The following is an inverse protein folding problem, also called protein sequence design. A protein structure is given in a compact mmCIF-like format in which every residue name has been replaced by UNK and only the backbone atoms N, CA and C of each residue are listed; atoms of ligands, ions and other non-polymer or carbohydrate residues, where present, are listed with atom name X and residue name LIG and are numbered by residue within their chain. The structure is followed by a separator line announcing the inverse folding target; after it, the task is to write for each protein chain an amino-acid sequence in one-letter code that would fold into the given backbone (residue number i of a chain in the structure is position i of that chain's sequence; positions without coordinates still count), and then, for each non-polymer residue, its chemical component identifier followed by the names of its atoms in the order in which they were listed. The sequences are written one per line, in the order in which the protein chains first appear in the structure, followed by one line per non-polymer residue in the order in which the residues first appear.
data_IF_446765831391
#
_entry.id   IF_446765831391
#
_cell.length_a   1.000
_cell.length_b   1.000
_cell.length_c   1.000
_cell.angle_alpha   90.00
_cell.angle_beta   90.00
_cell.angle_gamma   90.00
#
_symmetry.space_group_name_H-M   'P 1'
#
loop_
_entity.id
_entity.type
_entity.pdbx_description
1 polymer ?
#
# COMPACT_ATOMS: atom_id res chain seq x y z
N UNK A 1 24.57 0.68 -6.57
CA UNK A 1 24.32 -0.28 -7.26
C UNK A 1 22.90 0.41 -7.69
N UNK A 2 22.69 0.53 -9.17
CA UNK A 2 21.48 1.16 -9.47
C UNK A 2 19.97 0.32 -8.97
N UNK A 3 19.10 0.72 -8.80
CA UNK A 3 17.46 0.41 -8.20
C UNK A 3 17.45 -1.03 -9.02
N UNK A 4 17.86 -0.82 -10.78
CA UNK A 4 16.82 -1.79 -11.30
C UNK A 4 18.37 -3.11 -11.27
N UNK A 5 19.64 -3.15 -11.00
CA UNK A 5 20.64 -4.13 -10.63
C UNK A 5 19.73 -5.26 -9.61
N UNK A 6 18.85 -4.08 -8.20
CA UNK A 6 18.55 -4.61 -6.99
C UNK A 6 17.38 -5.41 -7.46
N UNK A 7 16.84 -5.60 -8.45
CA UNK A 7 15.51 -5.99 -8.28
C UNK A 7 15.67 -7.41 -9.36
N UNK A 8 16.26 -7.15 -10.30
CA UNK A 8 16.96 -8.38 -10.58
C UNK A 8 17.52 -9.27 -10.07
N UNK A 9 18.53 -8.75 -9.35
CA UNK A 9 18.75 -9.74 -8.08
C UNK A 9 18.13 -10.25 -7.14
N UNK A 10 17.50 -9.57 -6.59
CA UNK A 10 16.28 -10.11 -5.99
C UNK A 10 15.24 -10.73 -6.75
N UNK A 11 14.70 -10.71 -7.64
CA UNK A 11 14.48 -12.08 -8.42
C UNK A 11 14.71 -13.02 -8.65
N UNK A 12 16.84 -13.19 -8.81
CA UNK A 12 17.29 -14.25 -8.67
C UNK A 12 17.37 -15.07 -7.72
N UNK A 13 16.74 -14.82 -6.66
CA UNK A 13 16.23 -15.31 -5.40
C UNK A 13 15.35 -16.09 -5.54
N UNK A 14 14.04 -16.17 -6.31
CA UNK A 14 13.24 -16.94 -6.34
C UNK A 14 13.57 -18.41 -6.98
N UNK A 15 12.69 -18.79 -6.33
CA UNK A 15 12.47 -20.47 -6.72
C UNK A 15 11.61 -20.31 -7.78
N UNK A 16 12.33 -21.04 -9.31
CA UNK A 16 11.12 -21.45 -9.83
C UNK A 16 10.43 -22.77 -9.72
N UNK A 17 9.21 -22.25 -10.16
CA UNK A 17 8.21 -23.26 -9.93
C UNK A 17 8.36 -24.74 -10.68
N UNK A 18 8.76 -24.57 -11.94
CA UNK A 18 8.41 -25.11 -12.78
C UNK A 18 9.49 -26.61 -12.79
N UNK A 19 9.11 -27.37 -13.24
CA UNK A 19 10.67 -28.71 -13.51
C UNK A 19 11.89 -28.26 -14.89
N UNK A 20 12.87 -28.82 -14.15
CA UNK A 20 13.82 -28.19 -15.11
C UNK A 20 13.60 -28.29 -16.69
N UNK A 21 12.62 -29.57 -16.85
CA UNK A 21 12.39 -30.51 -18.35
C UNK A 21 12.01 -29.52 -19.09
N UNK A 22 11.26 -28.15 -18.52
CA UNK A 22 10.18 -27.54 -19.36
C UNK A 22 10.64 -26.15 -19.00
N UNK A 23 11.98 -25.58 -18.73
CA UNK A 23 12.53 -24.47 -18.36
C UNK A 23 12.88 -23.29 -19.55
N UNK A 24 12.09 -23.31 -21.02
CA UNK A 24 12.68 -22.58 -21.62
C UNK A 24 13.03 -21.57 -22.12
N UNK A 25 12.45 -20.73 -21.09
CA UNK A 25 12.48 -19.33 -20.78
C UNK A 25 12.90 -19.18 -19.62
N UNK A 26 13.74 -18.36 -19.05
CA UNK A 26 14.62 -17.89 -17.52
C UNK A 26 13.34 -17.36 -17.36
N UNK A 27 13.14 -17.57 -15.62
CA UNK A 27 12.52 -16.85 -14.41
C UNK A 27 12.32 -15.26 -14.39
N UNK A 28 13.78 -15.09 -14.48
CA UNK A 28 13.96 -13.70 -14.45
C UNK A 28 13.61 -13.00 -15.68
N UNK A 29 13.78 -13.93 -16.99
CA UNK A 29 13.28 -12.96 -18.02
C UNK A 29 11.62 -12.56 -17.98
N UNK A 30 10.82 -13.39 -17.38
CA UNK A 30 9.06 -14.07 -17.48
C UNK A 30 8.91 -12.76 -16.51
N UNK A 31 9.64 -12.32 -15.51
CA UNK A 31 9.18 -11.53 -13.96
C UNK A 31 9.36 -9.83 -14.84
N UNK A 32 10.62 -9.72 -15.46
CA UNK A 32 11.00 -8.30 -16.05
C UNK A 32 10.00 -8.20 -17.32
N UNK A 33 9.56 -9.13 -18.40
CA UNK A 33 8.76 -8.73 -19.36
C UNK A 33 7.41 -8.40 -18.53
N UNK A 34 7.23 -9.08 -17.58
CA UNK A 34 5.79 -8.60 -16.78
C UNK A 34 5.53 -7.13 -16.25
N UNK A 35 7.16 -7.36 -15.44
CA UNK A 35 6.81 -5.42 -14.77
C UNK A 35 6.92 -4.66 -15.71
N UNK A 36 7.97 -4.69 -16.86
CA UNK A 36 7.96 -3.98 -18.40
C UNK A 36 7.00 -3.78 -19.12
N UNK A 37 6.14 -4.53 -19.12
CA UNK A 37 4.82 -4.93 -20.17
C UNK A 37 3.52 -3.77 -19.24
N UNK A 38 3.13 -4.15 -17.64
CA UNK A 38 2.77 -3.65 -17.23
C UNK A 38 2.93 -2.19 -17.09
N UNK A 39 4.52 -1.61 -17.19
CA UNK A 39 4.84 -0.02 -16.60
C UNK A 39 3.97 0.35 -18.34
N UNK A 40 4.08 0.11 -19.35
CA UNK A 40 3.28 -0.07 -20.66
C UNK A 40 2.20 -0.04 -20.91
N UNK A 41 1.58 -0.08 -19.92
CA UNK A 41 0.00 -0.55 -20.40
C UNK A 41 -0.72 -1.80 -20.41
N UNK A 42 -0.26 -3.00 -20.56
CA UNK A 42 -0.59 -4.40 -20.35
C UNK A 42 -0.93 -4.84 -19.03
N UNK A 43 -2.42 -5.22 -19.08
CA UNK A 43 -3.49 -5.61 -18.65
C UNK A 43 -3.89 -7.06 -18.39
N UNK A 44 -3.77 -7.95 -19.57
CA UNK A 44 -3.44 -9.40 -19.77
C UNK A 44 -2.68 -10.44 -20.09
N UNK A 45 -2.13 -11.53 -19.74
CA UNK A 45 -0.90 -11.94 -20.14
C UNK A 45 -1.00 -12.18 -21.52
N UNK A 46 -2.52 -11.87 -22.50
CA UNK A 46 -1.79 -11.96 -23.81
C UNK A 46 -1.55 -10.50 -24.16
N UNK A 47 -1.79 -9.46 -23.75
CA UNK A 47 -1.00 -8.55 -23.89
C UNK A 47 0.31 -7.86 -23.52
N UNK A 48 0.79 -8.78 -22.66
CA UNK A 48 2.26 -8.69 -21.97
C UNK A 48 3.12 -9.46 -23.28
N UNK A 49 2.56 -10.92 -23.98
CA UNK A 49 3.39 -11.15 -25.34
C UNK A 49 3.14 -10.04 -26.24
N UNK A 50 1.75 -9.74 -26.65
CA UNK A 50 1.88 -8.64 -27.64
C UNK A 50 3.15 -7.95 -27.60
N UNK A 51 3.04 -7.03 -26.42
CA UNK A 51 4.09 -5.82 -26.17
C UNK A 51 5.20 -6.66 -26.65
N UNK A 52 5.61 -7.69 -25.55
CA UNK A 52 6.96 -7.94 -25.50
C UNK A 52 7.64 -8.01 -27.00
N UNK A 53 6.95 -8.96 -27.62
CA UNK A 53 7.03 -9.08 -28.92
C UNK A 53 7.09 -8.12 -29.81
N UNK A 54 6.57 -6.88 -29.90
CA UNK A 54 6.88 -5.52 -30.57
C UNK A 54 8.53 -4.86 -30.27
N UNK A 55 8.47 -5.27 -29.05
CA UNK A 55 9.79 -4.85 -28.22
C UNK A 55 10.78 -5.91 -28.38
N UNK A 56 11.14 -6.63 -28.66
CA UNK A 56 11.92 -8.12 -28.51
C UNK A 56 13.23 -7.33 -28.71
N UNK A 57 13.67 -6.49 -29.30
CA UNK A 57 15.05 -5.75 -30.24
C UNK A 57 15.44 -4.90 -28.55
N UNK A 58 14.64 -4.50 -27.79
CA UNK A 58 14.85 -3.42 -26.70
C UNK A 58 14.91 -4.18 -25.70
N UNK A 59 14.02 -5.54 -25.13
CA UNK A 59 14.42 -6.54 -24.16
C UNK A 59 15.64 -7.60 -24.14
N UNK A 60 16.38 -6.90 -25.50
CA UNK A 60 17.61 -7.77 -25.26
C UNK A 60 18.58 -6.64 -25.08
N UNK A 61 18.56 -6.02 -24.72
CA UNK A 61 19.23 -5.28 -24.43
C UNK A 61 19.56 -5.23 -23.22
N UNK A 62 18.88 -6.09 -21.79
CA UNK A 62 19.13 -6.09 -21.15
C UNK A 62 18.63 -7.43 -20.61
N UNK A 63 17.66 -8.62 -21.39
CA UNK A 63 17.31 -9.46 -20.73
C UNK A 63 18.08 -10.81 -22.03
N UNK A 64 18.18 -12.39 -20.95
CA UNK A 64 19.19 -12.82 -22.26
C UNK A 64 17.98 -13.88 -23.16
N UNK A 65 16.88 -14.31 -23.16
CA UNK A 65 15.76 -14.41 -23.96
C UNK A 65 16.33 -15.78 -24.83
N UNK A 66 16.61 -16.72 -24.53
CA UNK A 66 18.01 -17.88 -24.79
C UNK A 66 16.65 -18.54 -25.96
N UNK A 67 15.23 -18.54 -25.68
CA UNK A 67 14.04 -18.38 -26.47
C UNK A 67 12.94 -17.75 -27.32
N UNK A 68 13.49 -16.15 -27.28
CA UNK A 68 12.95 -15.64 -27.53
C UNK A 68 11.37 -15.28 -26.40
N UNK A 69 10.26 -14.65 -26.56
CA UNK A 69 9.00 -14.40 -25.80
C UNK A 69 8.54 -15.91 -25.70
N UNK A 70 7.95 -15.76 -23.82
CA UNK A 70 7.46 -16.71 -23.69
C UNK A 70 5.70 -16.28 -24.27
N UNK A 71 5.09 -17.78 -24.41
CA UNK A 71 3.88 -17.86 -25.05
C UNK A 71 3.35 -17.33 -23.45
N UNK A 72 1.55 -16.70 -23.95
CA UNK A 72 0.32 -16.66 -22.90
C UNK A 72 0.53 -17.61 -22.20
N UNK A 73 0.26 -18.97 -22.37
CA UNK A 73 0.43 -19.67 -21.57
C UNK A 73 1.31 -20.29 -20.49
N UNK A 74 2.28 -19.46 -21.17
CA UNK A 74 4.00 -19.90 -19.95
C UNK A 74 4.01 -18.91 -18.99
N UNK A 75 3.83 -17.22 -19.73
CA UNK A 75 3.42 -16.34 -18.33
C UNK A 75 2.27 -16.96 -17.08
N UNK A 76 1.03 -17.23 -17.86
CA UNK A 76 0.16 -17.54 -16.79
C UNK A 76 0.08 -18.43 -15.97
N UNK A 77 1.06 -19.92 -16.62
CA UNK A 77 1.22 -20.75 -15.73
C UNK A 77 2.40 -20.36 -14.60
N UNK A 78 3.57 -19.56 -14.98
CA UNK A 78 4.77 -19.40 -14.46
C UNK A 78 3.84 -18.23 -12.96
N UNK A 79 2.74 -17.32 -13.57
CA UNK A 79 2.77 -16.37 -12.27
C UNK A 79 1.52 -17.26 -11.61
N UNK A 80 0.75 -18.25 -11.92
CA UNK A 80 0.23 -19.13 -11.09
C UNK A 80 0.64 -19.91 -10.07
N UNK A 81 2.00 -20.68 -10.99
CA UNK A 81 2.57 -20.80 -9.82
C UNK A 81 3.86 -20.89 -8.71
N UNK A 82 4.11 -19.41 -9.02
CA UNK A 82 4.90 -18.89 -8.42
C UNK A 82 4.53 -19.51 -6.88
N UNK A 83 5.42 -19.67 -5.60
CA UNK A 83 4.69 -19.00 -4.30
C UNK A 83 4.51 -17.80 -4.21
N UNK A 84 3.58 -17.38 -3.32
CA UNK A 84 2.80 -15.82 -3.47
C UNK A 84 3.53 -15.77 -1.91
N UNK A 85 4.20 -15.83 -0.98
CA UNK A 85 5.04 -15.69 -0.10
C UNK A 85 6.52 -15.44 -0.11
N UNK A 86 7.16 -16.26 -1.10
CA UNK A 86 8.45 -16.41 -1.31
C UNK A 86 8.79 -15.14 -2.56
N UNK A 87 7.43 -14.59 -3.12
CA UNK A 87 7.17 -13.41 -4.29
C UNK A 87 6.90 -11.99 -3.46
N UNK A 88 6.53 -12.23 -2.16
CA UNK A 88 5.96 -11.06 -1.57
C UNK A 88 7.24 -11.12 -0.91
N UNK A 89 7.92 -11.66 -0.15
CA UNK A 89 9.52 -11.58 0.33
C UNK A 89 10.33 -10.95 -0.51
N UNK A 90 10.83 -11.27 -1.71
CA UNK A 90 11.07 -10.23 -3.07
C UNK A 90 10.58 -9.24 -2.96
N UNK A 91 10.13 -8.88 -3.17
CA UNK A 91 9.02 -7.50 -3.00
C UNK A 91 9.65 -6.86 -1.79
N UNK A 92 9.69 -6.90 -0.67
CA UNK A 92 9.79 -6.27 0.41
C UNK A 92 10.99 -6.32 0.47
N UNK A 93 11.93 -6.99 0.26
CA UNK A 93 13.50 -7.06 -0.01
C UNK A 93 13.89 -5.92 -0.84
N UNK A 94 13.25 -6.01 -2.00
CA UNK A 94 13.67 -5.16 -3.28
C UNK A 94 13.09 -3.46 -2.58
N UNK A 95 12.39 -3.34 -1.94
CA UNK A 95 12.01 -2.34 -1.25
C UNK A 95 12.80 -1.61 -0.12
N UNK A 96 13.01 -2.54 0.93
CA UNK A 96 13.90 -2.04 1.74
C UNK A 96 15.48 -1.74 1.41
N UNK A 97 15.84 -2.54 0.10
CA UNK A 97 16.89 -1.89 -0.87
C UNK A 97 16.77 -0.69 -1.39
N UNK A 98 15.87 0.08 -1.67
CA UNK A 98 15.83 1.14 -2.44
C UNK A 98 14.87 2.52 -1.48
N UNK A 99 14.43 1.88 -0.59
CA UNK A 99 13.90 2.92 0.73
C UNK A 99 14.09 3.13 1.76
N UNK A 100 14.56 4.37 2.23
CA UNK A 100 15.09 4.40 3.63
C UNK A 100 13.78 5.34 4.64
N UNK A 101 13.07 4.64 5.17
CA UNK A 101 12.51 5.40 6.46
C UNK A 101 12.85 6.02 7.07
N UNK A 102 12.34 7.74 7.36
CA UNK A 102 12.79 8.45 7.84
C UNK A 102 11.94 8.38 9.17
N UNK A 103 12.49 8.14 10.29
CA UNK A 103 12.35 8.60 11.96
C UNK A 103 11.04 9.35 11.52
N UNK A 104 9.63 8.64 12.79
CA UNK A 104 8.58 9.54 12.32
C UNK A 104 7.62 9.83 11.56
N UNK A 105 8.36 8.54 10.47
CA UNK A 105 7.82 8.44 8.77
C UNK A 105 6.26 7.93 9.59
N UNK A 106 5.04 8.06 9.25
CA UNK A 106 3.94 7.66 8.40
C UNK A 106 3.16 6.69 7.63
N UNK A 107 3.32 5.03 7.95
CA UNK A 107 3.12 3.74 7.24
C UNK A 107 1.45 3.72 7.58
N UNK A 108 0.36 3.77 6.46
CA UNK A 108 -0.54 3.91 6.36
C UNK A 108 -1.06 2.58 6.31
N UNK A 109 -1.50 1.59 6.71
CA UNK A 109 -2.34 0.16 7.14
C UNK A 109 -3.86 -0.07 6.61
N UNK A 110 -3.94 -0.22 5.21
CA UNK A 110 -5.82 -0.55 4.81
C UNK A 110 -5.44 -1.69 3.73
N UNK A 111 -7.32 -1.93 3.77
CA UNK A 111 -7.63 -3.22 3.02
C UNK A 111 -8.33 -3.34 2.01
N UNK A 112 -8.12 -3.97 0.74
CA UNK A 112 -8.92 -3.70 -0.47
C UNK A 112 -8.99 -4.96 -1.15
N UNK A 113 -10.02 -5.12 -1.35
CA UNK A 113 -10.93 -6.10 -2.47
C UNK A 113 -10.66 -6.04 -3.76
N UNK A 114 -10.00 -7.22 -4.37
CA UNK A 114 -9.77 -7.60 -5.97
C UNK A 114 -10.75 -7.82 -6.37
N UNK A 115 -12.08 -6.98 -6.49
CA UNK A 115 -13.49 -7.40 -7.01
C UNK A 115 -13.49 -8.39 -8.21
N UNK A 116 -12.11 -8.18 -9.81
CA UNK A 116 -12.49 -8.79 -10.88
C UNK A 116 -11.99 -10.66 -10.77
N UNK A 117 -11.24 -10.91 -9.42
CA UNK A 117 -10.45 -11.31 -8.92
C UNK A 117 -11.22 -12.85 -8.63
N UNK A 118 -12.09 -12.90 -8.08
CA UNK A 118 -13.74 -13.84 -7.76
C UNK A 118 -13.60 -15.21 -8.28
N UNK A 119 -12.55 -16.01 -7.79
CA UNK A 119 -12.56 -17.32 -8.48
C UNK A 119 -14.06 -18.22 -8.23
N UNK A 120 -13.90 -19.02 -9.78
CA UNK A 120 -15.47 -19.46 -9.43
C UNK A 120 -15.71 -20.89 -8.33
N UNK A 121 -16.76 -20.66 -7.99
CA UNK A 121 -17.18 -21.74 -6.31
C UNK A 121 -16.42 -21.29 -5.56
N UNK A 122 -16.10 -19.63 -5.35
CA UNK A 122 -15.69 -18.72 -3.75
C UNK A 122 -16.24 -18.20 -3.47
N UNK A 123 -16.86 -17.95 -2.35
CA UNK A 123 -17.71 -17.09 -1.65
C UNK A 123 -17.21 -15.71 -1.89
N UNK A 124 -15.74 -15.26 -1.75
CA UNK A 124 -15.41 -14.10 -2.08
C UNK A 124 -13.99 -13.72 -3.09
N UNK A 125 -14.13 -12.02 -3.31
CA UNK A 125 -13.23 -12.00 -3.66
C UNK A 125 -11.63 -12.10 -3.40
N UNK A 126 -10.47 -12.31 -3.48
CA UNK A 126 -9.43 -11.71 -2.79
C UNK A 126 -9.33 -10.54 -2.38
N UNK A 127 -9.29 -10.49 -0.91
CA UNK A 127 -8.79 -9.10 -0.18
C UNK A 127 -7.30 -9.13 0.42
N UNK A 128 -7.00 -7.69 0.23
CA UNK A 128 -5.19 -7.46 0.16
C UNK A 128 -5.08 -6.63 1.18
N UNK A 129 -4.17 -6.73 2.43
CA UNK A 129 -3.85 -5.39 2.96
C UNK A 129 -2.52 -5.14 3.05
N UNK A 130 -2.25 -4.10 2.54
CA UNK A 130 -1.09 -3.31 2.16
C UNK A 130 -0.43 -2.28 3.12
N UNK A 131 1.11 -2.13 3.28
CA UNK A 131 1.42 -1.21 4.35
C UNK A 131 1.52 0.04 2.71
N UNK A 132 1.44 1.43 3.14
CA UNK A 132 2.23 2.50 2.25
C UNK A 132 3.23 3.66 2.92
N UNK A 133 3.75 3.84 2.44
CA UNK A 133 4.98 4.90 3.30
C UNK A 133 4.28 6.38 2.76
N UNK A 134 3.84 7.04 3.63
CA UNK A 134 3.06 8.43 3.22
C UNK A 134 4.04 9.30 2.35
N UNK A 135 5.21 9.72 3.17
CA UNK A 135 6.01 10.49 2.63
C UNK A 135 6.65 10.34 1.33
N UNK A 136 7.48 8.93 0.92
CA UNK A 136 7.71 8.68 -0.59
C UNK A 136 6.64 8.31 -1.09
N UNK A 137 5.42 7.92 -1.15
CA UNK A 137 4.91 7.38 -1.99
C UNK A 137 4.92 6.24 -2.59
N UNK A 138 5.29 4.89 -1.58
CA UNK A 138 5.43 3.93 -2.30
C UNK A 138 5.06 2.58 -1.08
N UNK A 139 4.76 1.85 -1.76
CA UNK A 139 4.00 0.56 -0.74
C UNK A 139 5.13 -0.48 -0.54
N UNK A 140 5.00 -0.53 0.79
CA UNK A 140 6.07 -1.23 1.15
C UNK A 140 5.84 -2.62 1.42
N UNK A 141 5.26 -3.48 1.28
CA UNK A 141 4.28 -4.58 1.11
C UNK A 141 3.12 -4.56 1.61
N UNK A 142 2.78 -6.06 1.10
CA UNK A 142 1.58 -6.29 0.85
C UNK A 142 1.29 -7.85 1.53
N UNK A 143 0.06 -8.38 2.08
CA UNK A 143 -0.13 -9.66 2.75
C UNK A 143 -1.89 -9.80 2.02
N UNK A 144 -2.42 -11.47 1.80
CA UNK A 144 -3.46 -11.43 1.33
C UNK A 144 -4.19 -11.74 2.58
N UNK A 145 -5.62 -11.70 2.56
CA UNK A 145 -6.69 -12.33 4.17
C UNK A 145 -6.69 -13.84 3.51
N UNK A 146 -6.43 -14.50 4.62
CA UNK A 146 -7.14 -15.85 4.49
C UNK A 146 -8.79 -15.66 4.53
N UNK A 147 -8.72 -16.83 3.60
CA UNK A 147 -10.75 -16.85 3.28
C UNK A 147 -11.77 -17.15 4.64
N UNK A 148 -11.04 -17.47 5.62
CA UNK A 148 -11.89 -17.51 6.65
C UNK A 148 -11.35 -16.84 8.04
N UNK A 149 -10.66 -15.50 7.57
CA UNK A 149 -9.74 -14.84 8.51
C UNK A 149 -10.46 -13.11 7.80
N UNK A 150 -9.76 -12.43 8.69
CA UNK A 150 -9.86 -11.23 8.44
C UNK A 150 -8.85 -10.03 8.63
N UNK A 151 -8.48 -8.69 8.13
CA UNK A 151 -7.29 -7.67 8.15
C UNK A 151 -7.23 -8.10 9.82
N UNK A 152 -7.78 -8.15 11.00
CA UNK A 152 -6.88 -8.23 11.99
C UNK A 152 -6.43 -9.02 12.25
N UNK A 153 -6.26 -10.45 11.63
CA UNK A 153 -5.50 -11.55 11.97
C UNK A 153 -4.23 -10.98 10.79
N UNK A 154 -4.59 -10.15 9.43
CA UNK A 154 -3.77 -10.90 8.50
C UNK A 154 -2.22 -8.93 8.96
N UNK A 155 -2.99 -8.43 9.44
CA UNK A 155 -2.50 -6.91 9.91
C UNK A 155 -0.73 -7.34 10.44
N UNK A 156 -0.74 -8.04 12.09
CA UNK A 156 0.14 -8.34 12.62
C UNK A 156 1.04 -9.13 11.69
N UNK A 157 1.10 -9.91 10.66
CA UNK A 157 2.08 -11.00 9.99
C UNK A 157 2.44 -9.88 8.82
N UNK A 158 1.52 -8.28 8.66
CA UNK A 158 2.38 -8.02 7.49
C UNK A 158 3.40 -6.73 7.77
N UNK A 159 2.67 -6.87 9.22
CA UNK A 159 3.92 -5.47 10.37
C UNK A 159 5.44 -6.88 10.74
N UNK A 160 5.34 -8.06 10.89
CA UNK A 160 6.55 -8.78 10.99
C UNK A 160 7.49 -9.01 9.86
N UNK A 161 6.82 -9.16 9.11
CA UNK A 161 7.99 -8.53 7.59
C UNK A 161 8.44 -7.68 7.25
N UNK A 162 7.88 -6.24 7.50
CA UNK A 162 8.27 -4.84 7.12
C UNK A 162 9.22 -4.21 8.16
N UNK A 163 10.28 -3.68 7.76
CA UNK A 163 10.94 -3.17 8.30
C UNK A 163 10.23 -1.75 9.01
N UNK A 164 9.84 -1.58 10.41
CA UNK A 164 9.06 -0.35 10.79
C UNK A 164 9.44 0.47 12.44
N UNK A 165 10.78 -0.17 12.31
CA UNK A 165 11.37 0.94 13.34
C UNK A 165 11.73 2.68 12.92
N UNK A 166 10.86 3.26 14.43
CA UNK A 166 10.41 4.25 14.84
C UNK A 166 9.16 5.03 13.68
N UNK A 167 8.79 4.14 13.04
CA UNK A 167 7.57 4.43 11.91
C UNK A 167 6.35 4.93 12.98
N UNK A 168 5.31 5.68 12.64
CA UNK A 168 4.25 5.51 13.19
C UNK A 168 3.11 5.15 12.17
N UNK A 169 2.89 4.15 12.58
CA UNK A 169 1.70 3.34 12.21
C UNK A 169 0.37 3.45 11.98
N UNK A 170 -0.35 3.89 10.79
CA UNK A 170 -1.78 4.66 11.32
C UNK A 170 -2.75 2.89 10.38
N UNK A 171 -3.75 2.86 11.06
CA UNK A 171 -4.88 1.44 11.01
C UNK A 171 -5.78 2.50 11.25
N UNK A 172 -7.27 1.96 10.06
CA UNK A 172 -8.68 2.31 10.85
C UNK A 172 -9.15 1.74 11.52
N UNK A 173 -10.66 2.09 12.13
CA UNK A 173 -11.10 1.05 13.33
C UNK A 173 -11.01 -0.19 13.57
N UNK A 174 -11.15 -0.84 12.53
CA UNK A 174 -11.15 -2.70 12.40
C UNK A 174 -9.89 -2.92 12.69
N UNK A 175 -8.87 -2.03 12.31
CA UNK A 175 -7.51 -2.70 12.89
C UNK A 175 -7.20 -1.93 14.42
N UNK A 176 -7.95 -1.43 15.09
CA UNK A 176 -7.93 -0.81 16.54
C UNK A 176 -7.88 -2.29 17.50
N UNK A 177 -7.17 -2.78 17.30
CA UNK A 177 -7.46 -3.92 18.00
C UNK A 177 -5.70 -4.11 19.17
N UNK A 178 -5.58 -4.70 20.63
CA UNK A 178 -5.11 -4.85 21.26
C UNK A 178 -3.54 -5.47 21.14
N UNK A 179 -3.66 -6.44 20.53
CA UNK A 179 -2.88 -7.24 19.26
C UNK A 179 -2.03 -6.39 18.44
N UNK A 180 -2.66 -5.94 17.86
CA UNK A 180 -2.02 -5.24 16.77
C UNK A 180 -1.13 -3.89 17.28
N UNK A 181 -1.71 -3.46 18.36
CA UNK A 181 -1.38 -2.12 19.50
C UNK A 181 0.06 -2.78 19.99
N UNK A 182 0.17 -4.02 19.98
CA UNK A 182 1.63 -4.69 20.88
C UNK A 182 2.66 -5.25 19.25
N UNK A 183 2.03 -5.37 18.80
CA UNK A 183 2.50 -5.84 17.77
C UNK A 183 3.49 -4.64 16.99
N UNK A 184 2.80 -3.18 17.02
CA UNK A 184 3.69 -2.68 16.35
C UNK A 184 4.75 -2.12 17.53
N UNK A 185 4.43 -2.06 18.36
CA UNK A 185 5.22 -1.39 19.84
C UNK A 185 6.53 -2.61 20.04
N UNK A 186 5.99 -3.77 19.78
CA UNK A 186 7.47 -4.65 19.76
C UNK A 186 8.38 -4.59 18.83
N UNK A 187 7.90 -4.23 17.31
CA UNK A 187 8.90 -3.76 16.45
C UNK A 187 8.98 -2.25 16.43
N UNK A 188 9.23 -2.04 17.54
CA UNK A 188 9.85 -0.20 18.06
C UNK A 188 9.35 0.98 17.00
N UNK A 189 7.92 0.58 16.64
CA UNK A 189 7.66 1.45 16.25
C UNK A 189 6.23 2.10 16.88
N UNK A 190 5.92 2.99 16.27
CA UNK A 190 4.06 3.99 16.93
C UNK A 190 2.63 3.45 16.82
N UNK A 191 2.27 4.05 16.99
CA UNK A 191 0.62 3.60 16.32
C UNK A 191 -0.12 5.40 16.66
N UNK A 192 -1.33 4.58 15.96
CA UNK A 192 -2.27 6.33 15.64
C UNK A 192 -3.67 5.22 15.35
N UNK A 193 -4.30 4.75 15.92
CA UNK A 193 -5.45 4.00 15.62
C UNK A 193 -6.46 4.82 15.82
N UNK A 194 -7.59 4.38 15.08
CA UNK A 194 -9.27 5.14 15.10
C UNK A 194 -10.02 4.23 15.91
N UNK A 195 -10.35 5.11 16.77
CA UNK A 195 -11.57 4.35 17.49
C UNK A 195 -13.09 4.76 17.47
N UNK A 196 -13.66 3.46 17.38
CA UNK A 196 -15.45 3.53 16.86
C UNK A 196 -15.88 2.52 17.85
N UNK A 197 -17.49 2.18 17.62
CA UNK A 197 -18.23 1.71 18.22
C UNK A 197 -17.54 -0.23 18.47
N UNK A 198 -16.40 0.07 17.19
CA UNK A 198 -16.11 -2.02 17.65
C UNK A 198 -15.23 -1.81 19.03
N UNK A 199 -14.90 -0.08 19.87
CA UNK A 199 -14.24 -0.69 20.53
C UNK A 199 -15.16 0.06 21.72
N UNK A 200 -16.14 -0.09 22.14
CA UNK A 200 -17.08 0.69 22.59
C UNK A 200 -17.08 1.33 24.01
N UNK A 201 -16.27 0.36 24.80
CA UNK A 201 -15.94 0.82 26.03
C UNK A 201 -14.79 2.02 26.36
N UNK A 202 -13.75 1.89 25.57
CA UNK A 202 -12.62 2.30 25.58
C UNK A 202 -13.32 4.12 24.53
N UNK A 203 -14.47 3.60 23.48
CA UNK A 203 -14.97 4.91 22.72
C UNK A 203 -15.68 6.25 23.89
N UNK A 204 -16.19 5.46 24.90
CA UNK A 204 -16.61 5.98 25.93
C UNK A 204 -15.86 6.54 27.27
N UNK A 205 -14.92 6.21 27.60
CA UNK A 205 -14.02 6.17 28.28
C UNK A 205 -12.94 7.90 27.79
N UNK A 206 -12.95 7.78 26.54
CA UNK A 206 -12.13 8.73 25.47
C UNK A 206 -13.62 10.25 25.38
N UNK A 207 -14.99 9.71 25.11
CA UNK A 207 -15.72 10.67 25.53
C UNK A 207 -15.82 11.49 26.60
N UNK A 208 -15.52 10.64 27.67
CA UNK A 208 -15.65 10.95 29.03
C UNK A 208 -14.39 11.89 29.29
N UNK A 209 -13.24 11.69 29.12
CA UNK A 209 -12.19 12.30 29.06
C UNK A 209 -12.35 13.80 28.50
N UNK A 210 -12.73 13.70 27.30
CA UNK A 210 -12.91 15.01 26.31
C UNK A 210 -14.03 16.23 27.03
N UNK A 211 -14.84 15.51 27.85
CA UNK A 211 -16.13 16.09 28.57
C UNK A 211 -15.41 16.81 29.73
N UNK A 212 -14.51 16.20 30.44
CA UNK A 212 -14.00 16.46 31.72
C UNK A 212 -12.84 17.21 31.91
N UNK A 213 -12.06 16.81 31.21
CA UNK A 213 -10.56 17.24 30.95
C UNK A 213 -10.50 18.77 30.57
N UNK A 214 -10.11 19.34 31.41
CA UNK A 214 -9.62 20.98 30.92
C UNK A 214 -7.85 21.00 30.27
N UNK A 215 -6.99 20.51 30.18
CA UNK A 215 -5.81 20.77 29.68
C UNK A 215 -6.09 19.94 28.69
N UNK A 216 -6.69 20.49 27.54
CA UNK A 216 -6.81 20.34 25.85
C UNK A 216 -5.99 21.05 25.06
N UNK A 217 -4.86 20.48 24.33
CA UNK A 217 -4.45 20.99 23.20
C UNK A 217 -4.93 21.27 22.08
N UNK A 218 -5.08 22.54 21.14
CA UNK A 218 -6.16 22.31 20.09
C UNK A 218 -4.75 23.07 18.98
N UNK A 219 -4.87 22.24 17.59
CA UNK A 219 -4.76 23.22 16.47
C UNK A 219 -5.73 22.69 15.44
N UNK A 220 -5.91 23.92 14.84
CA UNK A 220 -7.16 24.09 13.63
C UNK A 220 -6.28 24.72 12.34
N UNK A 221 -6.87 23.91 11.20
CA UNK A 221 -6.34 24.18 10.31
C UNK A 221 -7.82 24.64 9.00
N UNK A 222 -7.77 25.23 7.77
CA UNK A 222 -8.56 25.73 7.03
C UNK A 222 -8.47 25.45 5.69
N UNK A 223 -8.79 24.25 5.08
CA UNK A 223 -8.20 24.40 3.42
C UNK A 223 -9.47 24.73 2.59
N UNK A 224 -8.93 25.43 1.62
CA UNK A 224 -10.06 25.52 0.71
C UNK A 224 -9.51 24.78 -0.82
N UNK A 225 -10.70 23.69 -1.79
CA UNK A 225 -10.07 23.38 -2.71
C UNK A 225 -11.43 22.38 -3.14
N UNK A 226 -11.86 22.15 -4.83
CA UNK A 226 -12.55 21.69 -5.14
C UNK A 226 -14.08 22.62 -4.88
N UNK A 227 -14.15 23.84 -4.52
CA UNK A 227 -15.58 23.98 -4.33
C UNK A 227 -16.00 24.21 -2.94
N UNK A 228 -14.69 23.76 -2.02
CA UNK A 228 -15.33 23.45 -0.52
C UNK A 228 -14.40 24.25 0.39
N UNK A 229 -14.85 24.50 1.26
CA UNK A 229 -14.18 24.65 2.78
C UNK A 229 -14.51 23.59 3.68
N UNK A 230 -13.10 23.19 4.05
CA UNK A 230 -12.92 22.28 5.23
C UNK A 230 -12.05 22.81 6.29
N UNK A 231 -12.83 22.99 7.35
CA UNK A 231 -12.10 23.19 8.63
C UNK A 231 -12.30 22.19 9.59
N UNK A 232 -10.80 21.97 9.89
CA UNK A 232 -10.22 21.05 10.84
C UNK A 232 -10.26 21.31 12.08
N UNK A 233 -10.70 20.61 13.73
CA UNK A 233 -10.27 20.56 14.81
C UNK A 233 -9.31 19.43 15.42
N UNK A 234 -7.95 19.43 15.47
CA UNK A 234 -7.21 18.53 16.70
C UNK A 234 -7.13 18.92 17.95
N UNK A 235 -7.52 18.37 18.49
CA UNK A 235 -7.68 18.33 19.64
C UNK A 235 -6.84 16.71 20.94
N UNK A 236 -6.30 17.53 21.27
CA UNK A 236 -5.22 16.27 21.53
C UNK A 236 -5.28 16.75 23.93
N UNK A 237 -5.63 15.09 24.66
CA UNK A 237 -4.61 15.09 25.81
C UNK A 237 -3.76 13.72 25.94
N UNK A 238 -2.82 14.08 27.07
CA UNK A 238 -1.78 13.01 27.04
C UNK A 238 -2.12 13.08 28.45
N UNK A 239 -2.44 13.78 29.79
CA UNK A 239 -2.68 13.12 31.05
C UNK A 239 -3.77 13.06 31.05
N UNK A 240 -4.51 11.85 30.47
CA UNK A 240 -5.76 11.71 31.05
C UNK A 240 -6.23 10.82 32.38
N UNK A 241 -7.37 10.53 32.76
CA UNK A 241 -7.87 10.10 33.71
C UNK A 241 -8.76 9.25 33.77
N UNK A 242 -9.56 9.41 33.01
CA UNK A 242 -11.10 8.06 32.40
C UNK A 242 -10.69 7.25 31.82
N UNK A 243 -9.53 7.49 30.92
CA UNK A 243 -9.60 6.84 30.22
C UNK A 243 -8.69 4.76 30.90
N UNK A 244 -9.22 4.30 31.48
CA UNK A 244 -8.79 3.16 31.95
C UNK A 244 -7.77 2.41 32.03
N UNK A 245 -6.18 2.87 32.25
CA UNK A 245 -4.56 2.68 32.31
C UNK A 245 -4.55 1.05 32.73
N UNK A 246 -5.35 0.72 32.38
CA UNK A 246 -5.10 -0.99 33.04
C UNK A 246 -3.95 -2.18 31.93
N UNK A 247 -3.08 -1.29 31.45
CA UNK A 247 -2.52 -2.07 30.79
C UNK A 247 -3.12 -2.64 29.41
N UNK A 248 -4.46 -2.31 29.05
CA UNK A 248 -4.85 -3.12 27.61
C UNK A 248 -4.36 -2.77 26.51
N UNK A 249 -3.82 -1.41 26.73
CA UNK A 249 -2.89 -0.62 24.95
C UNK A 249 -1.90 -0.53 25.24
N UNK A 250 -0.93 -0.94 24.30
CA UNK A 250 0.92 -1.07 24.79
C UNK A 250 0.86 0.46 24.73
N UNK A 251 1.98 1.19 25.76
CA UNK A 251 2.13 2.17 25.51
C UNK A 251 0.96 3.40 25.01
N UNK A 252 0.16 2.82 25.64
CA UNK A 252 -1.03 4.04 25.34
C UNK A 252 -0.04 5.78 25.76
N UNK A 253 0.14 6.66 25.20
CA UNK A 253 0.22 7.70 25.57
C UNK A 253 -1.06 8.76 25.58
N UNK A 254 -1.64 9.19 23.99
CA UNK A 254 -2.52 10.54 24.22
C UNK A 254 -3.62 9.96 23.71
N UNK A 255 -5.00 10.34 23.47
CA UNK A 255 -5.93 10.30 23.30
C UNK A 255 -6.53 11.57 22.50
N UNK A 256 -7.15 11.79 20.97
CA UNK A 256 -7.20 12.59 20.04
C UNK A 256 -8.60 12.61 19.70
N UNK A 257 -9.34 13.66 19.34
CA UNK A 257 -10.67 14.17 18.27
C UNK A 257 -10.20 15.11 17.45
N UNK A 258 -10.87 14.96 16.16
CA UNK A 258 -10.67 15.11 14.95
C UNK A 258 -12.53 16.47 15.05
N UNK A 259 -12.47 17.02 14.37
CA UNK A 259 -13.95 17.59 14.48
C UNK A 259 -13.34 18.32 13.19
N UNK A 260 -14.44 17.85 11.99
CA UNK A 260 -14.12 18.42 10.23
C UNK A 260 -15.37 18.83 10.67
N UNK A 261 -15.59 19.94 9.67
CA UNK A 261 -16.67 20.97 8.98
C UNK A 261 -16.44 21.43 7.72
N UNK A 262 -17.20 20.39 6.70
CA UNK A 262 -16.89 20.68 5.61
C UNK A 262 -18.19 21.47 5.12
N UNK A 263 -18.14 22.39 4.26
CA UNK A 263 -19.07 23.74 3.91
C UNK A 263 -18.96 23.38 2.30
N UNK A 264 -20.01 23.60 1.27
CA UNK A 264 -19.78 23.61 0.08
C UNK A 264 -20.48 24.93 -0.42
N UNK A 265 -19.21 25.67 -1.30
CA UNK A 265 -19.58 26.97 -2.21
C UNK A 265 -20.34 26.68 -3.36
N UNK A 266 -21.43 27.64 -3.81
CA UNK A 266 -22.26 27.48 -4.51
C UNK A 266 -22.86 26.24 -4.91
N UNK A 267 -23.58 25.77 -3.99
CA UNK A 267 -24.28 24.24 -3.51
C UNK A 267 -25.28 24.09 -2.65
N UNK A 268 -26.04 23.61 -2.92
CA UNK A 268 -27.39 24.03 -1.57
C UNK A 268 -27.06 22.74 -0.92
N UNK A 269 -26.00 22.14 -0.56
CA UNK A 269 -25.57 20.39 -0.26
C UNK A 269 -25.47 21.02 1.17
N UNK A 270 -25.89 20.71 2.19
CA UNK A 270 -25.88 21.25 3.95
C UNK A 270 -24.53 21.03 3.95
N UNK A 271 -24.23 21.68 5.42
CA UNK A 271 -22.59 21.13 6.02
C UNK A 271 -22.78 19.66 6.33
N UNK A 272 -21.50 19.73 6.35
CA UNK A 272 -21.07 18.20 6.94
C UNK A 272 -20.11 18.54 7.89
N UNK A 273 -20.90 17.75 9.56
CA UNK A 273 -19.84 17.17 10.45
C UNK A 273 -19.43 16.10 10.84
N UNK A 274 -18.44 15.98 11.09
CA UNK A 274 -18.23 15.15 11.36
C UNK A 274 -17.17 14.74 12.85
N UNK A 275 -16.86 13.82 13.49
CA UNK A 275 -16.11 14.07 15.11
C UNK A 275 -15.73 11.91 14.60
N UNK A 276 -14.17 11.99 14.94
CA UNK A 276 -13.67 11.12 14.83
C UNK A 276 -12.73 11.24 15.99
N UNK A 277 -12.12 9.45 16.75
CA UNK A 277 -11.45 9.42 17.75
C UNK A 277 -10.12 8.51 17.48
N UNK A 278 -9.20 8.90 18.09
CA UNK A 278 -8.00 7.91 18.29
C UNK A 278 -7.26 7.72 19.59
N UNK A 279 -6.67 6.78 19.22
CA UNK A 279 -5.71 6.50 20.65
C UNK A 279 -4.23 6.16 20.27
N UNK A 280 -3.41 6.79 20.79
CA UNK A 280 -1.76 6.64 20.37
C UNK A 280 -0.85 6.64 20.91
N UNK A 281 0.49 5.91 20.61
CA UNK A 281 1.84 5.30 21.57
C UNK A 281 2.58 6.92 21.68
N UNK A 282 2.48 7.71 20.52
CA UNK A 282 3.15 8.97 20.52
C UNK A 282 2.92 10.10 21.05
N UNK A 283 3.21 10.69 21.81
CA UNK A 283 3.65 12.72 22.27
C UNK A 283 3.91 13.21 21.06
N UNK A 284 2.90 13.77 20.43
CA UNK A 284 2.94 14.64 19.19
C UNK A 284 2.16 16.18 19.52
N UNK A 285 2.47 17.24 18.99
CA UNK A 285 2.53 18.39 18.65
C UNK A 285 0.41 18.25 17.92
N UNK A 286 -0.45 18.87 18.45
CA UNK A 286 -2.10 18.51 17.90
C UNK A 286 -1.88 18.90 16.59
N UNK A 287 -0.70 19.39 15.58
CA UNK A 287 -0.90 19.50 14.36
C UNK A 287 -0.04 18.43 13.60
N UNK A 288 0.67 18.38 14.33
CA UNK A 288 1.48 16.57 14.31
C UNK A 288 0.70 15.50 13.73
N UNK A 289 -0.26 15.21 14.58
CA UNK A 289 -1.07 14.56 14.67
C UNK A 289 -2.06 14.74 13.62
N UNK A 290 -2.18 16.02 13.44
CA UNK A 290 -3.92 16.22 12.66
C UNK A 290 -3.01 16.15 11.10
N UNK A 291 -1.93 16.15 10.62
CA UNK A 291 -1.24 15.58 9.49
C UNK A 291 -0.96 14.21 9.27
N UNK A 292 -0.64 13.38 10.45
CA UNK A 292 -0.03 12.18 10.66
C UNK A 292 -1.66 11.12 10.22
N UNK A 293 -2.60 11.79 11.12
CA UNK A 293 -4.30 11.37 10.72
C UNK A 293 -4.68 11.92 9.43
N UNK A 294 -4.05 12.77 8.68
CA UNK A 294 -4.90 13.16 7.22
C UNK A 294 -3.98 12.33 6.79
N UNK A 295 -2.93 11.80 6.51
CA UNK A 295 -2.24 11.42 5.52
C UNK A 295 -2.09 9.94 5.13
N UNK A 296 -3.13 9.28 6.18
CA UNK A 296 -3.18 7.87 6.34
C UNK A 296 -4.63 7.73 4.93
N UNK A 297 -5.48 9.06 4.77
CA UNK A 297 -6.31 9.02 3.01
C UNK A 297 -5.17 8.31 2.46
N UNK A 298 -3.71 8.67 2.42
CA UNK A 298 -3.37 8.53 1.13
C UNK A 298 -2.82 7.41 0.54
N UNK A 299 -3.33 6.16 1.46
CA UNK A 299 -3.14 5.03 0.99
C UNK A 299 -4.79 4.95 0.03
N UNK A 300 -5.65 5.30 0.17
CA UNK A 300 -6.65 5.09 -0.76
C UNK A 300 -6.77 6.53 -1.80
N UNK A 301 -6.09 7.42 -1.61
CA UNK A 301 -5.93 8.00 -2.78
C UNK A 301 -4.80 8.04 -3.84
N UNK A 302 -3.64 7.56 -3.17
CA UNK A 302 -2.73 7.69 -4.16
C UNK A 302 -2.46 6.02 -4.30
N UNK A 303 -2.50 5.12 -3.45
CA UNK A 303 -2.49 3.52 -3.79
C UNK A 303 -4.11 2.71 -4.70
N UNK A 304 -4.89 2.75 -3.84
CA UNK A 304 -5.76 2.06 -3.91
C UNK A 304 -6.70 2.77 -5.31
N UNK A 305 -7.04 3.61 -5.28
CA UNK A 305 -7.77 4.66 -6.17
C UNK A 305 -6.82 4.67 -7.75
N UNK A 306 -5.49 4.40 -7.71
CA UNK A 306 -4.33 4.39 -8.35
C UNK A 306 -4.28 3.58 -9.00
N UNK A 307 -4.22 2.24 -8.26
CA UNK A 307 -4.23 0.68 -8.93
C UNK A 307 -5.47 0.40 -9.85
N UNK A 308 -6.86 0.99 -9.50
CA UNK A 308 -8.11 1.11 -9.92
C UNK A 308 -8.00 1.70 -11.60
N UNK A 309 -7.61 3.28 -11.34
CA UNK A 309 -7.62 4.05 -12.25
C UNK A 309 -6.45 3.71 -13.37
N UNK A 310 -5.57 3.40 -13.10
CA UNK A 310 -4.34 3.14 -13.18
C UNK A 310 -4.05 2.00 -13.96
N UNK A 311 -4.45 1.32 -13.11
CA UNK A 311 -3.88 -0.35 -13.74
C UNK A 311 -5.25 -1.17 -13.81
N UNK A 312 -6.09 -0.90 -13.53
CA UNK A 312 -7.35 -1.48 -14.07
C UNK A 312 -7.36 -3.01 -12.79
N UNK A 313 -7.21 -2.52 -11.64
CA UNK A 313 -6.72 -3.82 -11.00
C UNK A 313 -7.71 -4.25 -10.72
N UNK A 314 -9.01 -4.16 -10.24
CA UNK A 314 -10.38 -4.07 -10.17
C UNK A 314 -10.89 -5.54 -11.15
N UNK A 315 -10.73 -4.74 -12.42
CA UNK A 315 -11.15 -5.29 -13.55
C UNK A 315 -10.75 -6.78 -14.09
N UNK A 316 -9.48 -7.33 -12.83
CA UNK A 316 -8.08 -8.01 -13.33
C UNK A 316 -9.08 -9.59 -13.48
N UNK A 317 -9.27 -10.33 -13.84
CA UNK A 317 -9.48 -11.41 -14.29
C UNK A 317 -8.91 -12.66 -13.75
N UNK A 318 -7.69 -12.24 -13.05
CA UNK A 318 -7.02 -13.60 -13.35
C UNK A 318 -6.99 -14.32 -11.73
N UNK A 319 -7.04 -15.63 -12.15
CA UNK A 319 -8.11 -16.22 -10.85
C UNK A 319 -7.71 -17.78 -10.91
N UNK A 320 -6.61 -17.90 -11.44
CA UNK A 320 -5.96 -19.21 -11.18
C UNK A 320 -4.63 -19.07 -10.52
N UNK A 321 -4.88 -20.13 -9.21
CA UNK A 321 -4.15 -20.49 -8.11
C UNK A 321 -3.67 -19.10 -7.73
N UNK A 322 -2.42 -18.82 -7.35
CA UNK A 322 -1.34 -17.92 -6.60
C UNK A 322 -1.97 -16.13 -7.98
N UNK A 323 -2.16 -16.37 -9.19
CA UNK A 323 -2.08 -15.48 -10.41
C UNK A 323 -2.54 -14.25 -9.48
N UNK A 324 -3.86 -13.90 -8.97
CA UNK A 324 -4.11 -12.97 -8.50
C UNK A 324 -3.42 -12.01 -7.58
N UNK A 325 -2.68 -12.71 -6.96
CA UNK A 325 -1.97 -12.12 -5.90
C UNK A 325 -0.80 -11.62 -6.66
N UNK A 326 -0.09 -12.86 -7.07
CA UNK A 326 1.33 -12.61 -7.73
C UNK A 326 0.80 -10.98 -8.72
N UNK A 327 -0.16 -11.26 -9.46
CA UNK A 327 -0.29 -9.80 -10.37
C UNK A 327 -0.37 -8.83 -9.69
N UNK A 328 -1.15 -8.66 -8.40
CA UNK A 328 -1.36 -7.58 -7.43
C UNK A 328 0.21 -7.07 -7.21
N UNK A 329 1.27 -8.05 -6.68
CA UNK A 329 2.61 -8.00 -6.41
C UNK A 329 2.99 -7.12 -8.13
N UNK A 330 3.05 -7.81 -9.20
CA UNK A 330 3.19 -6.85 -10.51
C UNK A 330 2.84 -5.35 -10.34
N UNK A 331 1.96 -5.07 -9.97
CA UNK A 331 1.26 -3.77 -10.44
C UNK A 331 2.24 -2.67 -9.42
N UNK A 332 2.37 -3.45 -8.08
CA UNK A 332 2.83 -2.41 -7.00
C UNK A 332 4.31 -2.05 -7.03
N UNK A 333 5.01 -3.13 -7.85
CA UNK A 333 6.29 -2.83 -8.43
C UNK A 333 6.47 -1.89 -9.48
N UNK A 334 5.38 -2.16 -10.24
CA UNK A 334 5.11 -1.34 -11.37
C UNK A 334 4.76 0.05 -11.27
N UNK A 335 3.93 0.30 -9.69
CA UNK A 335 3.47 1.90 -9.28
C UNK A 335 4.58 2.31 -8.79
N UNK A 336 5.47 1.68 -8.01
CA UNK A 336 6.88 2.07 -7.43
C UNK A 336 8.15 2.76 -7.83
N UNK A 337 7.94 1.77 -9.16
CA UNK A 337 8.94 2.41 -10.29
C UNK A 337 8.57 3.68 -10.81
N UNK A 338 7.18 3.98 -11.14
CA UNK A 338 6.63 4.86 -11.85
C UNK A 338 6.51 6.05 -10.77
N UNK A 339 6.75 5.79 -9.64
CA UNK A 339 6.35 7.33 -8.04
C UNK A 339 7.86 7.38 -7.98
N UNK A 340 8.98 6.16 -7.83
CA UNK A 340 10.50 6.89 -8.10
C UNK A 340 10.95 7.34 -9.10
N UNK A 341 10.51 7.39 -10.41
CA UNK A 341 10.64 8.36 -11.27
C UNK A 341 10.41 9.81 -11.57
N UNK A 342 11.02 10.65 -11.11
CA UNK A 342 10.48 12.10 -10.60
C UNK A 342 10.82 12.92 -12.10
N UNK A 343 11.32 12.55 -12.98
CA UNK A 343 11.91 13.72 -14.01
C UNK A 343 10.16 14.00 -14.95
N UNK A 344 9.43 13.12 -14.95
CA UNK A 344 8.08 13.37 -15.63
C UNK A 344 6.70 13.76 -14.02
N UNK A 345 5.74 14.92 -14.90
CA UNK A 345 5.37 15.59 -13.28
C UNK A 345 3.79 14.81 -13.72
N UNK A 346 3.53 14.17 -14.87
CA UNK A 346 2.28 13.24 -15.18
C UNK A 346 1.83 12.72 -14.07
N UNK A 347 0.56 12.46 -14.07
CA UNK A 347 -0.35 11.35 -13.49
C UNK A 347 0.22 10.03 -13.77
N UNK A 348 -0.30 9.01 -12.71
CA UNK A 348 0.59 7.57 -13.51
C UNK A 348 0.15 7.09 -14.52
N UNK A 349 -1.19 7.30 -15.15
CA UNK A 349 -1.54 6.85 -16.60
C UNK A 349 -0.73 7.32 -17.59
N UNK A 350 -0.37 8.68 -17.46
CA UNK A 350 0.36 10.01 -18.19
C UNK A 350 1.52 8.75 -18.72
N UNK A 351 2.35 8.75 -17.24
CA UNK A 351 3.62 8.04 -17.30
C UNK A 351 3.65 6.79 -17.98
N UNK A 352 2.85 5.88 -17.83
CA UNK A 352 2.69 4.49 -18.26
C UNK A 352 2.55 4.89 -19.55
N UNK A 353 1.60 5.32 -20.38
CA UNK A 353 1.96 5.81 -21.83
C UNK A 353 2.67 6.43 -22.33
N UNK A 354 3.89 7.35 -21.85
CA UNK A 354 5.20 7.78 -22.14
C UNK A 354 6.13 6.26 -22.16
N UNK A 355 5.75 5.71 -21.21
CA UNK A 355 6.65 4.74 -21.13
C UNK A 355 6.55 3.65 -22.09
N UNK A 356 5.42 3.32 -22.45
CA UNK A 356 5.31 2.58 -23.58
C UNK A 356 5.47 3.36 -25.32
N UNK A 357 5.81 4.53 -25.08
CA UNK A 357 5.95 5.43 -26.41
C UNK A 357 7.72 5.37 -26.65
N UNK A 358 8.40 5.90 -25.45
CA UNK A 358 9.49 6.32 -25.50
C UNK A 358 10.46 5.73 -24.62
N UNK A 359 11.25 4.63 -25.37
CA UNK A 359 12.05 3.73 -24.58
C UNK A 359 13.16 4.45 -23.36
N UNK A 360 13.80 5.54 -24.26
CA UNK A 360 14.76 6.27 -23.22
C UNK A 360 14.04 6.73 -21.91
N UNK A 361 12.63 7.10 -21.73
CA UNK A 361 12.29 7.55 -20.73
C UNK A 361 11.58 6.40 -19.56
N UNK A 362 11.24 5.08 -20.62
CA UNK A 362 10.84 3.66 -19.98
C UNK A 362 12.31 3.52 -19.14
N UNK A 363 13.67 3.39 -20.17
CA UNK A 363 14.71 2.91 -19.09
C UNK A 363 15.09 3.78 -17.85
N UNK A 364 14.73 4.90 -17.92
CA UNK A 364 14.54 6.09 -17.06
C UNK A 364 13.69 5.72 -15.70
N UNK A 365 12.67 5.14 -15.58
CA UNK A 365 11.41 4.38 -14.60
C UNK A 365 12.41 3.10 -14.54
N UNK A 366 12.74 2.24 -15.36
CA UNK A 366 13.25 1.07 -14.83
C UNK A 366 15.00 1.59 -13.82
N UNK A 367 15.44 2.65 -14.39
CA UNK A 367 16.71 3.38 -13.74
C UNK A 367 17.87 2.58 -14.35
N UNK A 368 17.56 1.78 -15.64
CA UNK A 368 18.61 1.60 -16.13
C UNK A 368 19.40 2.23 -17.42
N UNK A 369 20.82 2.21 -16.73
CA UNK A 369 21.84 2.86 -18.07
C UNK A 369 22.31 1.61 -19.58
N UNK A 370 21.50 1.87 -20.22
CA UNK A 370 22.16 1.13 -21.73
C UNK A 370 22.70 2.05 -22.32
#
# INVERSE_FOLDING_TARGET
MSPDNKLKCVFSTLTDPRSHINQLHLLNDILLIGVVSVICGAETWKQMVQFAKSKESFFRKFLVLPNGIPSEDTINRVFSSIDNLDFERCFTEWITSISTLSKGQVISIDGKTIRGAKSHGKKSAIHMVSAWACQDNLVLGQIKVDEKSNEITAIPNLLEILDIEDAIITIDAMGCQKEIAKTIIDNDANYILAVKENQASLLEDIHDEFRFSKDITKHTSVDGDHGRIETRVCSVITDFQHVKKNGAWEKLRTVIKIESKREFKNSDKPTENAIRYYISSCTLEASEFQKSIRSHWGIENKLHWVLDVGFNEDASRKRNQNAAQNYSILLKIALNLLKNEKTEKQGIKGKRLKAGWNEGYLLKVLGLKV
#
